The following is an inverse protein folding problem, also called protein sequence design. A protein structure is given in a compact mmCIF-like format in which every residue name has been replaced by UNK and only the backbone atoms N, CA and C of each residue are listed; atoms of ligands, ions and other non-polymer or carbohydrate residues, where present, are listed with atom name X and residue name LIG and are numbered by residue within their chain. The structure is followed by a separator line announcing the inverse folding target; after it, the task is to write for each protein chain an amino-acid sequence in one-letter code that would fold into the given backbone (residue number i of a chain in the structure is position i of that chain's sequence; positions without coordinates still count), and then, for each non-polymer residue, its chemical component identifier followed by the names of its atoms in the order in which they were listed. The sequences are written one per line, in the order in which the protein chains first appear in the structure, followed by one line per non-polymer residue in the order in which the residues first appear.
data_IF_678630163977
#
_entry.id   IF_678630163977
#
_cell.length_a   1.000
_cell.length_b   1.000
_cell.length_c   1.000
_cell.angle_alpha   90.00
_cell.angle_beta   90.00
_cell.angle_gamma   90.00
#
_symmetry.space_group_name_H-M   'P 1'
#
loop_
_entity.id
_entity.type
_entity.pdbx_description
1 polymer ?
#
# COMPACT_ATOMS: atom_id res chain seq x y z
N UNK A 1 -7.93 -0.92 24.18
CA UNK A 1 -8.10 -0.08 23.08
C UNK A 1 -9.06 -0.30 22.13
N UNK A 2 -9.31 0.79 21.53
CA UNK A 2 -10.33 0.84 20.90
C UNK A 2 -9.64 0.39 19.12
N UNK A 3 -10.99 0.22 18.17
CA UNK A 3 -10.33 -1.03 17.14
C UNK A 3 -9.74 0.35 16.31
N UNK A 4 -9.93 1.31 16.59
CA UNK A 4 -9.18 2.37 15.53
C UNK A 4 -7.99 2.76 15.82
N UNK A 5 -7.60 3.00 17.19
CA UNK A 5 -6.00 2.99 17.79
C UNK A 5 -5.12 1.30 17.39
N UNK A 6 -5.64 0.19 17.77
CA UNK A 6 -5.49 -0.80 17.35
C UNK A 6 -5.22 -0.83 15.58
N UNK A 7 -5.92 -0.30 14.77
CA UNK A 7 -6.17 -0.41 13.24
C UNK A 7 -5.03 0.91 12.69
N UNK A 8 -4.41 1.59 13.90
CA UNK A 8 -3.26 2.79 13.51
C UNK A 8 -2.12 1.90 13.88
N UNK A 9 -2.21 1.47 14.84
CA UNK A 9 -0.87 0.89 15.45
C UNK A 9 -0.78 -0.37 14.06
N UNK A 10 -1.91 -1.08 13.65
CA UNK A 10 -1.38 -2.26 12.57
C UNK A 10 -0.76 -1.87 11.59
N UNK A 11 -1.33 -0.08 10.98
CA UNK A 11 -0.84 0.57 9.98
C UNK A 11 0.53 0.83 9.95
N UNK A 12 0.99 1.50 11.30
CA UNK A 12 2.47 1.73 11.13
C UNK A 12 2.76 0.35 11.33
N UNK A 13 2.71 -0.90 11.47
CA UNK A 13 3.93 -1.94 11.79
C UNK A 13 4.09 -2.37 9.83
N UNK A 14 2.70 -2.24 9.46
CA UNK A 14 2.41 -2.57 8.27
C UNK A 14 3.56 -1.88 7.15
N UNK A 15 3.20 -0.25 7.24
CA UNK A 15 4.35 0.91 6.64
C UNK A 15 5.60 0.83 7.22
N UNK A 16 6.25 0.66 8.57
CA UNK A 16 8.00 0.88 8.57
C UNK A 16 8.34 -1.06 8.11
N UNK A 17 7.47 -2.35 7.93
CA UNK A 17 8.28 -3.38 7.23
C UNK A 17 7.43 -4.10 5.99
N UNK A 18 7.01 -2.89 4.96
CA UNK A 18 6.84 -3.46 3.57
C UNK A 18 7.56 -3.93 2.84
N UNK A 19 9.39 -3.76 3.00
CA UNK A 19 9.92 -4.28 2.07
C UNK A 19 9.88 -5.65 3.03
N UNK A 20 9.50 -6.50 3.70
CA UNK A 20 9.59 -7.23 4.16
C UNK A 20 9.05 -7.91 3.80
N UNK A 21 8.46 -10.06 4.55
CA UNK A 21 7.36 -10.36 4.56
C UNK A 21 7.03 -10.24 5.36
N UNK A 22 5.36 -10.15 5.31
CA UNK A 22 4.02 -9.99 6.08
C UNK A 22 3.58 -10.34 6.04
N UNK A 23 3.36 -11.36 7.73
CA UNK A 23 2.23 -12.54 8.07
C UNK A 23 0.99 -12.20 8.86
N UNK A 24 -0.04 -12.88 8.56
CA UNK A 24 -0.72 -12.45 9.79
C UNK A 24 -0.42 -12.74 10.89
N UNK A 25 0.14 -13.99 11.07
CA UNK A 25 0.65 -15.09 12.41
C UNK A 25 1.87 -13.59 13.10
N UNK A 26 2.93 -13.02 12.10
CA UNK A 26 3.56 -12.39 13.22
C UNK A 26 2.43 -11.22 13.38
N UNK A 27 1.52 -10.48 12.74
CA UNK A 27 0.75 -9.65 13.25
C UNK A 27 -0.11 -9.84 14.07
N UNK A 28 -0.13 -11.08 14.50
CA UNK A 28 -1.12 -11.68 15.63
C UNK A 28 -0.60 -11.91 16.77
N UNK A 29 1.07 -11.84 16.56
CA UNK A 29 1.85 -12.35 17.76
C UNK A 29 2.03 -10.99 18.28
N UNK A 30 2.35 -10.04 17.39
CA UNK A 30 2.73 -8.69 17.96
C UNK A 30 1.57 -7.84 18.78
N UNK A 31 0.57 -8.17 18.29
CA UNK A 31 -0.36 -7.08 18.84
C UNK A 31 -1.27 -8.01 19.65
N UNK A 32 -1.26 -9.33 20.07
CA UNK A 32 -1.97 -10.15 21.10
C UNK A 32 -3.19 -10.42 21.11
N UNK A 33 -3.91 -10.47 19.26
CA UNK A 33 -5.26 -10.72 19.26
C UNK A 33 -5.09 -11.82 17.99
N UNK A 34 -6.10 -12.62 17.73
CA UNK A 34 -6.70 -13.64 17.06
C UNK A 34 -6.46 -13.00 15.45
N UNK A 35 -6.13 -13.49 14.44
CA UNK A 35 -6.16 -13.47 13.11
C UNK A 35 -7.27 -12.79 12.51
N UNK A 36 -8.60 -13.32 12.91
CA UNK A 36 -10.13 -13.43 12.46
C UNK A 36 -10.28 -11.94 12.94
N UNK A 37 -10.01 -11.66 14.14
CA UNK A 37 -10.39 -10.37 14.87
C UNK A 37 -9.73 -9.05 13.81
N UNK A 38 -8.50 -9.19 14.04
CA UNK A 38 -7.61 -8.48 13.27
C UNK A 38 -8.07 -7.61 11.91
N UNK A 39 -8.18 -9.01 11.22
CA UNK A 39 -8.55 -8.81 9.53
C UNK A 39 -9.83 -7.87 9.94
N UNK A 40 -10.62 -8.14 10.62
CA UNK A 40 -12.35 -8.04 10.61
C UNK A 40 -12.13 -6.57 10.65
N UNK A 41 -11.52 -6.13 11.94
CA UNK A 41 -11.60 -4.65 12.54
C UNK A 41 -11.15 -3.63 11.44
N UNK A 42 -9.95 -4.40 11.05
CA UNK A 42 -9.07 -3.66 9.43
C UNK A 42 -10.02 -2.97 8.39
N UNK A 43 -10.62 -4.26 8.17
CA UNK A 43 -11.80 -4.30 7.20
C UNK A 43 -13.13 -3.24 7.35
N UNK A 44 -13.43 -3.21 8.65
CA UNK A 44 -14.53 -2.42 8.94
C UNK A 44 -14.07 -0.75 9.01
N UNK A 45 -12.86 -0.32 9.68
CA UNK A 45 -12.57 0.81 9.99
C UNK A 45 -12.19 1.60 8.48
N UNK A 46 -11.34 0.62 7.73
CA UNK A 46 -10.35 0.88 6.33
C UNK A 46 -11.35 0.38 4.94
N UNK A 47 -12.41 -0.19 4.94
CA UNK A 47 -13.14 -0.83 3.91
C UNK A 47 -12.19 -1.07 2.66
N UNK A 48 -10.90 -1.68 3.41
CA UNK A 48 -10.05 -2.29 2.33
C UNK A 48 -9.22 -3.74 3.51
N UNK A 49 -9.16 -5.13 2.69
CA UNK A 49 -8.38 -5.65 3.52
C UNK A 49 -7.21 -5.60 3.85
N UNK A 50 -6.00 -6.10 4.83
CA UNK A 50 -4.91 -5.91 5.00
C UNK A 50 -4.04 -6.15 3.83
N UNK A 51 -4.21 -7.75 3.06
CA UNK A 51 -3.53 -8.05 1.95
C UNK A 51 -3.73 -7.11 0.66
N UNK A 52 -4.78 -6.61 1.01
CA UNK A 52 -4.97 -5.76 -0.41
C UNK A 52 -4.29 -3.83 0.08
N UNK A 53 -4.02 -3.94 0.98
CA UNK A 53 -3.68 -2.46 1.43
C UNK A 53 -2.08 -2.62 1.36
N UNK A 54 -1.43 -3.47 1.58
CA UNK A 54 -0.15 -3.90 1.89
C UNK A 54 0.57 -4.17 0.46
N UNK A 55 -0.36 -4.94 -0.48
CA UNK A 55 0.03 -4.70 -1.95
C UNK A 55 -0.36 -3.58 -2.16
N UNK A 56 -1.51 -2.75 -2.54
CA UNK A 56 -1.74 -1.56 -3.12
C UNK A 56 -0.63 -0.07 -2.44
N UNK A 57 -0.14 -0.23 -1.19
CA UNK A 57 1.01 0.26 -0.55
C UNK A 57 2.52 0.25 -1.55
N UNK A 58 2.73 -1.21 -1.24
CA UNK A 58 3.94 -1.68 -1.93
C UNK A 58 4.08 -1.27 -4.00
N UNK A 59 2.79 -1.51 -4.29
CA UNK A 59 2.88 -1.41 -5.85
C UNK A 59 2.51 0.54 -6.16
N UNK A 60 2.15 1.16 -5.11
CA UNK A 60 1.85 2.62 -5.27
C UNK A 60 3.72 3.11 -5.05
N UNK A 61 4.64 2.47 -4.16
CA UNK A 61 5.63 2.64 -3.73
C UNK A 61 6.62 2.59 -4.91
N UNK A 62 6.64 1.61 -5.16
CA UNK A 62 7.18 0.99 -6.30
C UNK A 62 7.38 1.89 -7.76
N UNK A 63 6.54 2.78 -8.02
CA UNK A 63 6.09 3.81 -9.19
C UNK A 63 7.36 4.32 -9.36
N UNK A 64 7.62 4.73 -7.83
CA UNK A 64 8.75 6.32 -8.25
C UNK A 64 9.93 5.44 -8.97
N UNK A 65 10.21 4.09 -8.54
CA UNK A 65 11.07 3.47 -8.73
C UNK A 65 11.44 3.21 -10.42
N UNK A 66 10.24 2.80 -10.68
CA UNK A 66 10.13 2.78 -12.00
C UNK A 66 10.39 4.16 -12.83
N UNK A 67 9.58 5.43 -12.43
CA UNK A 67 10.04 6.41 -12.90
C UNK A 67 11.05 7.39 -13.18
N UNK A 68 12.05 7.17 -11.47
CA UNK A 68 13.51 7.70 -11.03
C UNK A 68 14.21 7.04 -11.23
N UNK A 69 14.39 5.45 -11.54
CA UNK A 69 15.85 4.68 -11.71
C UNK A 69 15.76 4.03 -13.29
N UNK A 70 16.89 3.56 -13.94
CA UNK A 70 16.71 2.37 -14.78
C UNK A 70 16.99 1.20 -14.55
N UNK A 71 16.73 0.79 -12.96
CA UNK A 71 16.81 -0.04 -12.36
C UNK A 71 16.08 -1.43 -12.95
N UNK A 72 16.92 -2.71 -13.35
CA UNK A 72 15.67 -3.80 -13.55
C UNK A 72 14.54 -3.98 -13.02
N UNK A 73 13.37 -4.27 -13.38
CA UNK A 73 12.14 -4.64 -12.82
C UNK A 73 12.37 -5.52 -11.72
N UNK A 74 12.86 -6.30 -12.17
CA UNK A 74 13.28 -7.61 -10.87
C UNK A 74 13.87 -7.14 -9.94
N UNK A 75 15.06 -6.14 -10.20
CA UNK A 75 15.55 -5.64 -8.79
C UNK A 75 14.55 -4.57 -8.19
N UNK A 76 13.83 -3.99 -8.61
CA UNK A 76 12.44 -3.23 -7.94
C UNK A 76 11.19 -3.61 -7.41
N UNK A 77 11.12 -5.32 -7.88
CA UNK A 77 10.26 -6.07 -7.34
C UNK A 77 10.55 -6.68 -5.99
N UNK A 78 12.07 -6.95 -6.19
CA UNK A 78 13.14 -7.52 -4.67
C UNK A 78 12.65 -6.26 -3.90
N UNK A 79 13.23 -5.53 -4.06
CA UNK A 79 13.72 -3.99 -3.23
C UNK A 79 11.82 -3.39 -2.63
N UNK A 80 10.57 -3.78 -3.32
CA UNK A 80 9.37 -3.19 -2.77
C UNK A 80 8.58 -4.32 -2.35
N UNK A 81 9.52 -5.48 -1.92
CA UNK A 81 8.69 -6.40 -0.91
C UNK A 81 8.52 -7.83 -1.32
N UNK A 82 8.78 -7.71 -3.20
CA UNK A 82 8.17 -9.15 -3.27
C UNK A 82 9.06 -10.14 -3.15
N UNK A 83 8.74 -11.24 -3.38
CA UNK A 83 9.79 -12.43 -3.78
C UNK A 83 10.06 -12.83 -4.95
N UNK A 84 8.88 -12.64 -5.77
CA UNK A 84 9.49 -12.81 -7.68
C UNK A 84 8.95 -12.08 -8.04
N UNK A 85 10.19 -11.56 -9.42
CA UNK A 85 9.35 -10.90 -10.44
C UNK A 85 7.75 -11.15 -11.16
N UNK A 86 7.55 -12.27 -11.09
CA UNK A 86 6.49 -12.86 -11.39
C UNK A 86 5.09 -12.72 -10.88
N UNK A 87 4.78 -12.29 -9.70
CA UNK A 87 4.29 -11.69 -8.48
C UNK A 87 4.13 -10.63 -8.55
N UNK A 88 5.14 -9.89 -8.39
CA UNK A 88 5.50 -8.36 -8.44
C UNK A 88 4.25 -7.96 -9.69
N UNK A 89 4.59 -8.78 -10.82
CA UNK A 89 4.09 -8.22 -12.27
C UNK A 89 2.56 -8.62 -12.50
N UNK A 90 2.08 -9.39 -11.80
CA UNK A 90 0.70 -10.34 -11.34
C UNK A 90 0.04 -9.43 -10.92
N UNK A 91 0.24 -8.45 -9.45
CA UNK A 91 0.21 -7.82 -8.68
C UNK A 91 0.05 -6.66 -9.16
N UNK A 92 0.35 -5.86 -9.85
CA UNK A 92 0.95 -4.73 -10.30
C UNK A 92 -0.11 -4.38 -11.37
N UNK A 93 0.01 -5.27 -12.72
CA UNK A 93 -0.86 -5.47 -13.62
C UNK A 93 -2.42 -5.48 -12.97
N UNK A 94 -2.44 -6.45 -12.28
CA UNK A 94 -4.32 -6.50 -10.96
C UNK A 94 -4.80 -5.16 -10.54
N UNK A 95 -3.63 -4.35 -9.96
CA UNK A 95 -3.83 -3.11 -9.69
C UNK A 95 -4.10 -2.14 -10.57
N UNK A 96 -3.29 -1.79 -11.43
CA UNK A 96 -3.02 -0.96 -12.34
C UNK A 96 -3.13 -0.85 -13.67
N UNK A 97 -3.72 -2.37 -13.85
CA UNK A 97 -4.33 -2.79 -15.24
C UNK A 97 -2.96 -2.69 -16.21
N UNK A 98 -2.17 -2.64 -16.06
CA UNK A 98 -1.00 -2.25 -17.19
C UNK A 98 0.20 -2.81 -16.52
N UNK A 99 1.33 -3.35 -17.31
CA UNK A 99 2.37 -3.44 -16.80
C UNK A 99 3.36 -3.36 -16.27
N UNK A 100 4.68 -2.97 -15.30
CA UNK A 100 5.23 -2.54 -14.94
C UNK A 100 6.22 -1.64 -16.05
N UNK A 101 7.01 -2.50 -16.88
CA UNK A 101 7.08 -2.09 -18.05
C UNK A 101 6.19 -0.82 -18.79
N UNK A 102 4.97 -1.29 -18.86
CA UNK A 102 3.93 -0.05 -19.71
C UNK A 102 3.75 1.33 -18.61
N UNK A 103 4.40 1.07 -17.39
CA UNK A 103 4.11 1.72 -16.38
C UNK A 103 5.11 2.58 -16.69
N UNK A 104 6.65 2.29 -17.12
CA UNK A 104 7.62 2.52 -17.32
C UNK A 104 7.86 3.73 -18.32
N UNK A 105 7.05 3.66 -19.53
CA UNK A 105 7.20 3.97 -20.79
C UNK A 105 6.60 5.44 -20.62
N UNK A 106 5.07 4.79 -19.94
CA UNK A 106 4.28 6.33 -19.72
C UNK A 106 5.05 7.28 -18.89
N UNK A 107 6.26 7.03 -18.22
CA UNK A 107 6.82 7.90 -17.23
C UNK A 107 7.53 8.92 -18.32
N UNK A 108 8.40 8.02 -19.39
CA UNK A 108 9.50 8.43 -20.15
C UNK A 108 8.94 9.52 -21.58
N UNK A 109 9.28 10.85 -21.86
CA UNK A 109 9.30 11.91 -22.82
C UNK A 109 9.55 10.76 -23.70
N UNK A 110 8.07 11.11 -25.46
CA UNK A 110 8.19 10.34 -26.13
C UNK A 110 7.69 8.96 -25.97
N UNK A 111 7.63 8.24 -25.13
CA UNK A 111 7.46 6.89 -24.95
C UNK A 111 5.70 6.19 -25.93
N UNK A 112 5.99 5.50 -26.49
CA UNK A 112 4.91 4.82 -27.08
C UNK A 112 3.65 3.96 -25.99
N UNK A 113 2.85 4.39 -25.74
CA UNK A 113 1.64 3.66 -25.19
C UNK A 113 0.64 3.89 -26.26
N UNK A 114 -0.10 2.49 -26.14
CA UNK A 114 -1.51 2.94 -26.62
C UNK A 114 -2.63 3.94 -25.83
N UNK A 115 -3.59 4.24 -26.71
CA UNK A 115 -4.20 5.30 -25.93
C UNK A 115 -5.32 4.34 -25.02
N UNK A 116 -5.46 3.13 -25.02
CA UNK A 116 -6.14 2.39 -24.01
C UNK A 116 -5.55 2.03 -23.00
N UNK A 117 -3.92 1.95 -23.07
CA UNK A 117 -3.27 1.97 -21.87
C UNK A 117 -3.29 3.36 -20.83
N UNK A 118 -2.94 4.40 -21.92
CA UNK A 118 -3.24 5.86 -21.35
C UNK A 118 -4.19 6.09 -20.47
N UNK A 119 -5.34 5.52 -20.78
CA UNK A 119 -6.65 5.64 -20.82
C UNK A 119 -6.76 4.84 -19.38
N UNK A 120 -6.48 3.70 -19.30
CA UNK A 120 -6.04 2.65 -17.97
C UNK A 120 -5.27 3.04 -16.59
N UNK A 121 -4.02 4.10 -17.06
CA UNK A 121 -3.53 4.25 -15.62
C UNK A 121 -3.76 5.45 -15.30
N UNK A 122 -4.59 6.32 -16.45
CA UNK A 122 -5.26 8.17 -15.77
C UNK A 122 -6.34 7.53 -15.51
N UNK A 123 -7.07 6.36 -15.44
CA UNK A 123 -8.11 5.97 -14.44
C UNK A 123 -8.14 5.50 -12.70
N UNK A 124 -7.09 4.70 -13.16
CA UNK A 124 -6.24 3.34 -11.85
C UNK A 124 -5.42 4.19 -11.28
N UNK A 125 -4.65 5.34 -11.53
CA UNK A 125 -3.70 5.46 -10.72
C UNK A 125 -4.66 6.60 -9.65
N UNK A 126 -4.89 7.70 -9.99
CA UNK A 126 -5.77 8.52 -9.49
C UNK A 126 -6.75 7.79 -8.35
N UNK A 127 -7.13 6.63 -8.50
CA UNK A 127 -8.15 5.91 -7.20
C UNK A 127 -7.57 5.07 -6.32
N UNK A 128 -6.05 4.58 -6.61
CA UNK A 128 -5.10 4.36 -6.07
C UNK A 128 -4.61 5.40 -5.07
N UNK A 129 -4.38 6.60 -5.76
CA UNK A 129 -3.39 7.46 -4.77
C UNK A 129 -4.75 8.06 -3.85
N UNK A 130 -5.98 8.27 -3.91
CA UNK A 130 -6.85 8.40 -3.68
C UNK A 130 -7.24 7.75 -2.11
N UNK A 131 -7.11 6.35 -2.27
CA UNK A 131 -7.45 5.69 -1.47
C UNK A 131 -6.61 5.56 -0.25
N UNK A 132 -5.62 5.36 -0.19
CA UNK A 132 -3.63 5.47 0.28
C UNK A 132 -3.83 6.66 1.12
N UNK A 133 -4.43 8.28 0.14
CA UNK A 133 -4.14 9.33 1.32
C UNK A 133 -5.55 9.71 2.15
N UNK A 134 -6.46 8.64 2.02
CA UNK A 134 -7.93 8.76 2.67
C UNK A 134 -7.24 7.97 4.21
N UNK A 135 -6.57 7.26 3.71
CA UNK A 135 -5.86 6.20 5.09
C UNK A 135 -4.56 6.43 5.50
N UNK A 136 -4.26 7.78 5.22
CA UNK A 136 -2.81 8.62 5.58
C UNK A 136 -3.69 9.59 6.50
N UNK A 137 -4.84 10.08 5.89
CA UNK A 137 -5.64 11.10 6.64
C UNK A 137 -6.29 10.24 7.89
N UNK A 138 -7.26 9.37 7.81
CA UNK A 138 -7.70 8.37 8.60
C UNK A 138 -6.43 7.89 10.10
N UNK A 139 -5.12 8.22 9.53
CA UNK A 139 -3.82 7.61 10.48
C UNK A 139 -3.66 8.59 11.35
N UNK A 140 -3.90 9.87 10.74
CA UNK A 140 -3.31 11.14 11.50
C UNK A 140 -4.38 11.82 12.29
N UNK A 141 -5.45 11.64 12.00
CA UNK A 141 -6.88 12.43 12.32
C UNK A 141 -6.61 11.40 13.93
N UNK A 142 -6.56 10.04 13.83
CA UNK A 142 -6.70 9.42 15.12
C UNK A 142 -5.74 9.31 16.28
N UNK A 143 -4.24 9.90 15.26
CA UNK A 143 -2.96 10.54 16.14
C UNK A 143 -3.43 11.62 16.74
N UNK A 144 -3.83 12.64 16.14
CA UNK A 144 -4.34 14.07 16.74
C UNK A 144 -5.37 14.06 17.79
N UNK A 145 -6.38 12.93 17.53
CA UNK A 145 -7.34 12.86 18.72
C UNK A 145 -6.46 12.25 19.91
N UNK A 146 -5.72 10.83 20.34
CA UNK A 146 -5.00 10.84 21.06
C UNK A 146 -4.40 12.18 21.70
N UNK A 147 -3.44 13.08 20.72
CA UNK A 147 -2.64 13.63 21.31
C UNK A 147 -3.42 14.77 22.24
N UNK A 148 -4.56 15.18 22.20
CA UNK A 148 -5.70 16.21 22.36
C UNK A 148 -5.91 15.54 23.88
N UNK A 149 -6.03 14.20 23.98
CA UNK A 149 -6.73 13.27 24.93
C UNK A 149 -5.57 13.42 26.28
N UNK A 150 -4.18 13.52 25.92
CA UNK A 150 -2.79 13.23 26.45
C UNK A 150 -3.03 14.86 27.36
N UNK A 151 -3.18 16.26 26.36
CA UNK A 151 -2.66 17.49 26.52
C UNK A 151 -4.25 18.16 27.73
N UNK A 152 -5.39 17.12 27.31
CA UNK A 152 -6.46 17.52 28.41
C UNK A 152 -6.30 16.59 29.82
N UNK A 153 -5.20 16.45 30.29
CA UNK A 153 -4.99 15.64 31.42
C UNK A 153 -3.80 15.96 31.99
N UNK A 154 -2.84 16.98 31.56
CA UNK A 154 -2.20 17.70 31.58
C UNK A 154 -2.17 18.78 32.41
#
# INVERSE_FOLDING_TARGET
MYSNELVVKMLNYIDDNLYKRITMDEISSIFYFNKDYLMRIFKKELDITIMDYINKRRIFNSLELLKNTDDLVIKIALNSGYSSLEYYSETFTKILGVSPLTYRKFTKVNSQISDKELEIIRTRLPDISSLLKRIDIYKNNIKRSEVKKISLFK
#
